data_IF_558968352488
#
_entry.id   IF_558968352488
#
_cell.length_a   1.000
_cell.length_b   1.000
_cell.length_c   1.000
_cell.angle_alpha   90.00
_cell.angle_beta   90.00
_cell.angle_gamma   90.00
#
_symmetry.space_group_name_H-M   'P 1'
#
loop_
_entity.id
_entity.type
_entity.pdbx_description
1 polymer ?
#
# COMPACT_ATOMS: atom_id res chain seq x y z
N UNK A 1 -1.29 -25.57 -13.33
CA UNK A 1 -1.47 -24.10 -12.66
C UNK A 1 -1.01 -24.12 -11.57
N UNK A 2 -1.12 -24.61 -10.61
CA UNK A 2 -0.63 -24.56 -9.47
C UNK A 2 1.14 -24.29 -8.84
N UNK A 3 2.16 -24.97 -10.03
CA UNK A 3 3.13 -25.20 -10.40
C UNK A 3 3.65 -23.76 -10.89
N UNK A 4 3.09 -23.38 -11.76
CA UNK A 4 3.02 -21.85 -12.63
C UNK A 4 2.73 -20.36 -11.41
N UNK A 5 2.30 -20.68 -10.50
CA UNK A 5 1.58 -19.47 -8.96
C UNK A 5 3.12 -19.70 -8.36
N UNK A 6 3.82 -20.81 -8.07
CA UNK A 6 4.39 -21.39 -7.04
C UNK A 6 6.02 -20.76 -7.61
N UNK A 7 5.92 -20.90 -8.93
CA UNK A 7 7.33 -20.19 -9.82
C UNK A 7 7.57 -18.87 -9.85
N UNK A 8 6.29 -18.35 -9.88
CA UNK A 8 6.25 -16.72 -9.81
C UNK A 8 6.35 -16.32 -8.34
N UNK A 9 5.79 -17.23 -7.84
CA UNK A 9 6.26 -16.90 -5.71
C UNK A 9 7.58 -16.50 -5.68
N UNK A 10 7.79 -17.99 -6.24
CA UNK A 10 9.61 -17.92 -5.87
C UNK A 10 10.47 -17.22 -6.34
N UNK A 11 10.45 -16.84 -7.52
CA UNK A 11 10.88 -15.69 -8.59
C UNK A 11 11.33 -14.38 -7.61
N UNK A 12 9.64 -13.91 -7.21
CA UNK A 12 9.67 -13.00 -6.28
C UNK A 12 9.98 -12.66 -4.98
N UNK A 13 9.99 -13.80 -4.26
CA UNK A 13 10.26 -13.44 -2.73
C UNK A 13 11.97 -13.98 -2.90
N UNK A 14 12.85 -14.59 -3.96
CA UNK A 14 14.25 -14.19 -4.47
C UNK A 14 14.43 -13.11 -4.58
N UNK A 15 13.66 -12.35 -5.46
CA UNK A 15 14.22 -10.94 -6.06
C UNK A 15 15.03 -9.90 -4.96
N UNK A 16 16.13 -9.75 -5.49
CA UNK A 16 16.75 -8.29 -4.05
C UNK A 16 15.65 -7.12 -4.65
N UNK A 17 14.20 -6.85 -5.29
CA UNK A 17 13.63 -6.18 -5.15
C UNK A 17 12.19 -6.31 -4.11
N UNK A 18 11.92 -7.89 -4.03
CA UNK A 18 11.41 -8.19 -2.57
C UNK A 18 12.35 -8.24 -1.67
N UNK A 19 12.92 -8.57 -1.28
CA UNK A 19 14.68 -8.06 -0.12
C UNK A 19 14.36 -6.89 0.20
N UNK A 20 14.35 -5.85 -0.42
CA UNK A 20 14.45 -4.25 -0.71
C UNK A 20 13.35 -3.94 0.03
N UNK A 21 11.78 -4.30 -0.69
CA UNK A 21 10.60 -4.20 -0.21
C UNK A 21 10.26 -4.73 1.35
N UNK A 22 10.97 -5.54 2.16
CA UNK A 22 10.64 -6.41 3.22
C UNK A 22 11.32 -5.59 3.97
N UNK A 23 12.84 -5.36 3.91
CA UNK A 23 13.36 -4.51 4.72
C UNK A 23 13.00 -3.14 4.99
N UNK A 24 12.17 -2.24 3.69
CA UNK A 24 11.70 -1.04 4.24
C UNK A 24 10.27 -1.36 4.92
N UNK A 25 9.76 -2.53 4.69
CA UNK A 25 8.03 -2.65 5.41
C UNK A 25 8.58 -3.03 6.82
N UNK A 26 9.44 -3.52 7.11
CA UNK A 26 10.25 -3.49 8.48
C UNK A 26 10.44 -1.76 8.99
N UNK A 27 11.18 -1.80 8.35
CA UNK A 27 11.94 -0.04 9.06
C UNK A 27 10.74 0.60 9.71
N UNK A 28 9.21 0.64 8.63
CA UNK A 28 8.39 1.25 8.51
C UNK A 28 7.31 0.97 9.73
N UNK A 29 7.03 -0.67 9.77
CA UNK A 29 6.73 -0.84 11.15
C UNK A 29 7.15 -0.69 12.64
N UNK A 30 8.61 -0.68 12.78
CA UNK A 30 9.27 -0.48 13.22
C UNK A 30 9.19 0.62 13.88
N UNK A 31 8.93 1.92 13.30
CA UNK A 31 8.91 3.13 13.55
C UNK A 31 7.57 3.24 14.40
N UNK A 32 7.74 3.83 15.69
CA UNK A 32 6.56 4.07 16.61
C UNK A 32 5.35 5.66 16.03
N UNK A 33 6.51 6.66 15.55
CA UNK A 33 5.94 7.50 14.89
C UNK A 33 5.26 7.48 13.80
N UNK A 34 5.58 6.59 12.70
CA UNK A 34 5.11 5.89 11.40
C UNK A 34 3.91 5.73 11.61
N UNK A 35 3.73 4.61 12.49
CA UNK A 35 2.91 3.33 12.83
C UNK A 35 1.28 4.15 13.29
N UNK A 36 1.42 5.43 14.15
CA UNK A 36 1.02 6.54 14.65
C UNK A 36 0.18 6.94 13.45
N UNK A 37 0.66 7.65 12.17
CA UNK A 37 0.62 8.01 11.59
C UNK A 37 -0.25 7.38 10.79
N UNK A 38 -0.13 6.14 10.17
CA UNK A 38 -0.92 5.44 9.72
C UNK A 38 -1.93 4.73 10.12
N UNK A 39 -1.86 4.78 11.53
CA UNK A 39 -3.25 4.14 12.46
C UNK A 39 -4.11 5.82 11.91
N UNK A 40 -3.59 6.48 12.24
CA UNK A 40 -4.04 7.91 12.48
C UNK A 40 -5.12 7.98 10.63
N UNK A 41 -4.52 7.76 9.79
CA UNK A 41 -4.71 7.92 8.19
C UNK A 41 -5.95 6.79 8.11
N UNK A 42 -5.69 5.79 8.67
CA UNK A 42 -7.06 4.20 8.33
C UNK A 42 -8.11 4.90 9.15
N UNK A 43 -7.91 5.20 10.31
CA UNK A 43 -9.14 6.26 10.80
C UNK A 43 -10.13 7.39 10.43
N UNK A 44 -9.21 8.06 9.76
CA UNK A 44 -9.66 8.79 8.95
C UNK A 44 -10.26 8.33 7.59
N UNK A 45 -10.14 7.54 7.10
CA UNK A 45 -10.44 6.93 6.42
C UNK A 45 -12.01 6.28 6.56
N UNK A 46 -11.59 5.39 7.68
CA UNK A 46 -13.05 4.89 8.21
C UNK A 46 -14.44 6.07 8.36
N UNK A 47 -13.49 7.12 9.33
CA UNK A 47 -14.76 8.40 9.42
C UNK A 47 -15.37 9.24 8.42
N UNK A 48 -14.46 8.92 7.07
CA UNK A 48 -14.83 9.32 6.29
C UNK A 48 -15.65 8.90 4.96
N UNK A 49 -16.13 7.47 4.97
CA UNK A 49 -16.42 6.16 4.70
C UNK A 49 -17.94 6.23 5.14
N UNK A 50 -17.94 6.47 6.51
CA UNK A 50 -19.36 6.75 7.69
C UNK A 50 -19.70 7.80 7.43
N UNK A 51 -19.19 8.99 6.97
CA UNK A 51 -19.59 10.17 7.04
C UNK A 51 -20.57 10.07 5.38
N UNK A 52 -19.96 9.66 4.49
CA UNK A 52 -20.18 9.18 3.21
C UNK A 52 -22.16 8.96 3.29
N UNK A 53 -21.78 7.35 4.16
CA UNK A 53 -22.77 7.02 4.20
C UNK A 53 -24.54 7.56 4.63
N UNK A 54 -23.70 8.42 6.07
CA UNK A 54 -24.69 8.76 6.67
C UNK A 54 -24.92 10.55 6.29
N UNK A 55 -24.64 10.52 4.98
CA UNK A 55 -24.24 12.48 4.82
C UNK A 55 -26.20 12.61 5.05
N UNK A 56 -27.12 11.87 4.18
CA UNK A 56 -28.61 12.36 4.51
C UNK A 56 -29.14 12.30 5.71
N UNK A 57 -28.19 12.19 6.71
CA UNK A 57 -28.41 12.45 8.38
C UNK A 57 -27.79 13.59 8.79
N UNK A 58 -27.10 14.55 8.10
CA UNK A 58 -26.54 15.15 8.54
C UNK A 58 -25.06 15.03 9.07
N UNK A 59 -24.41 14.61 8.43
CA UNK A 59 -22.95 14.15 8.59
C UNK A 59 -22.29 15.53 7.66
N UNK A 60 -21.19 15.96 8.69
CA UNK A 60 -19.93 16.80 8.14
C UNK A 60 -19.02 15.65 7.21
N UNK A 61 -19.33 15.52 5.91
CA UNK A 61 -18.54 15.20 4.92
C UNK A 61 -17.53 16.38 4.40
N UNK A 62 -17.58 17.72 4.67
CA UNK A 62 -16.32 18.29 3.88
C UNK A 62 -15.37 18.88 4.95
N UNK A 63 -15.75 18.55 6.67
CA UNK A 63 -14.90 18.77 7.05
C UNK A 63 -13.79 17.14 7.15
N UNK A 64 -15.00 16.23 7.40
CA UNK A 64 -13.74 15.11 7.24
C UNK A 64 -13.12 14.77 6.43
N UNK A 65 -13.40 15.05 5.15
CA UNK A 65 -12.44 15.35 3.94
C UNK A 65 -11.02 16.05 4.18
N UNK A 66 -11.49 16.97 4.12
CA UNK A 66 -9.94 17.75 4.89
C UNK A 66 -9.61 17.26 6.06
N UNK A 67 -9.78 16.92 6.93
CA UNK A 67 -9.19 16.17 7.69
C UNK A 67 -8.37 15.10 7.41
N UNK A 68 -8.90 13.76 6.39
CA UNK A 68 -8.38 13.14 5.90
C UNK A 68 -6.91 13.61 4.66
N UNK A 69 -7.95 14.76 3.93
CA UNK A 69 -6.40 15.11 2.90
C UNK A 69 -5.31 15.53 4.02
N UNK A 70 -5.24 16.44 4.87
CA UNK A 70 -4.07 16.95 5.70
C UNK A 70 -3.03 15.55 6.49
N UNK A 71 -4.05 14.23 6.41
CA UNK A 71 -3.40 13.57 7.43
C UNK A 71 -2.75 12.59 5.92
N UNK A 72 -3.67 12.57 4.67
CA UNK A 72 -3.43 12.01 3.61
C UNK A 72 -1.68 12.48 3.27
N UNK A 73 -1.47 13.91 3.13
CA UNK A 73 -0.11 14.92 3.13
C UNK A 73 0.75 14.02 4.11
N UNK A 74 0.43 14.16 5.44
CA UNK A 74 1.48 14.04 6.16
C UNK A 74 1.94 12.44 6.12
N UNK A 75 0.95 11.63 5.61
CA UNK A 75 1.94 10.37 5.36
C UNK A 75 2.58 10.14 4.29
N UNK A 76 2.20 10.78 3.07
CA UNK A 76 2.96 10.92 1.34
C UNK A 76 4.25 11.90 1.63
N UNK A 77 4.12 12.98 2.91
CA UNK A 77 5.43 13.13 3.16
C UNK A 77 6.27 12.74 4.51
N UNK A 78 6.38 11.19 4.57
CA UNK A 78 6.72 10.39 5.65
C UNK A 78 7.55 9.38 5.08
N UNK A 79 9.25 9.74 4.93
CA UNK A 79 9.97 9.12 4.11
C UNK A 79 10.01 7.97 4.26
N UNK A 80 10.28 6.77 5.39
CA UNK A 80 9.44 5.66 5.35
C UNK A 80 8.51 5.20 4.78
N UNK A 81 7.41 5.77 4.43
CA UNK A 81 6.06 5.59 3.97
C UNK A 81 6.78 5.25 2.19
N UNK A 82 7.37 6.40 2.09
CA UNK A 82 7.41 6.75 0.64
C UNK A 82 8.73 5.66 -0.36
N UNK A 83 9.58 5.31 1.21
CA UNK A 83 10.85 4.16 0.87
C UNK A 83 10.08 2.77 0.35
N UNK A 84 8.85 2.86 1.40
CA UNK A 84 8.02 1.73 1.38
C UNK A 84 7.27 1.23 -0.22
N UNK A 85 6.78 2.53 -0.31
CA UNK A 85 6.27 2.80 -1.65
C UNK A 85 6.42 2.73 -3.04
N UNK A 86 7.81 2.82 -2.79
CA UNK A 86 8.75 2.63 -4.21
C UNK A 86 9.45 1.61 -4.44
N UNK A 87 9.40 0.74 -3.44
CA UNK A 87 9.70 -0.44 -3.25
C UNK A 87 9.20 -1.49 -3.71
N UNK A 88 8.01 -1.51 -3.40
CA UNK A 88 6.72 -2.32 -3.91
C UNK A 88 6.61 -1.90 -4.92
N UNK A 89 6.20 -0.89 -5.35
CA UNK A 89 5.89 -0.67 -6.78
C UNK A 89 7.27 -1.21 -7.64
N UNK A 90 8.27 -1.39 -7.29
CA UNK A 90 9.38 -2.32 -7.91
C UNK A 90 9.04 -3.67 -7.79
N UNK A 91 8.47 -4.34 -7.07
CA UNK A 91 7.90 -5.74 -6.88
C UNK A 91 7.09 -5.86 -8.21
N UNK A 92 6.03 -4.89 -7.93
CA UNK A 92 4.51 -5.10 -8.61
C UNK A 92 5.15 -4.99 -10.12
N UNK A 93 6.39 -4.78 -10.90
CA UNK A 93 6.74 -4.31 -12.07
C UNK A 93 7.40 -5.84 -12.72
N UNK A 94 7.99 -6.28 -11.25
CA UNK A 94 8.24 -7.60 -11.73
C UNK A 94 7.35 -8.93 -11.77
N UNK A 95 6.51 -8.74 -10.82
CA UNK A 95 4.97 -9.27 -10.82
C UNK A 95 4.63 -8.96 -12.10
N UNK A 96 4.61 -8.10 -12.71
CA UNK A 96 3.32 -7.75 -14.11
C UNK A 96 3.85 -8.31 -15.18
N UNK A 97 5.80 -8.16 -15.11
CA UNK A 97 6.32 -8.79 -16.33
C UNK A 97 6.48 -10.55 -16.09
N UNK A 98 6.52 -10.68 -14.99
CA UNK A 98 6.61 -12.34 -15.07
C UNK A 98 5.06 -13.07 -15.55
N UNK A 99 4.29 -12.36 -14.93
CA UNK A 99 2.73 -12.89 -15.33
C UNK A 99 2.54 -12.17 -16.77
N UNK A 100 3.28 -11.27 -17.59
CA UNK A 100 3.03 -11.21 -18.83
C UNK A 100 3.61 -12.29 -20.15
N UNK A 101 5.15 -12.96 -19.28
CA UNK A 101 6.08 -13.58 -20.00
C UNK A 101 5.28 -14.81 -20.32
N UNK A 102 4.57 -15.21 -19.00
CA UNK A 102 3.73 -16.34 -18.67
C UNK A 102 2.65 -16.21 -19.79
N UNK A 103 1.91 -15.84 -19.70
CA UNK A 103 0.61 -15.15 -20.56
C UNK A 103 1.07 -15.65 -21.78
N UNK A 104 2.63 -15.32 -22.08
CA UNK A 104 2.79 -15.06 -23.89
C UNK A 104 3.09 -16.33 -24.08
N UNK A 105 3.53 -17.16 -23.11
CA UNK A 105 4.01 -18.26 -23.72
C UNK A 105 2.96 -19.57 -23.81
N UNK A 106 1.45 -18.94 -23.30
CA UNK A 106 0.39 -19.73 -22.91
C UNK A 106 -0.33 -19.68 -24.00
N UNK A 107 -0.57 -18.13 -24.69
CA UNK A 107 -0.93 -17.96 -25.96
C UNK A 107 -0.40 -18.15 -27.41
#
# INVERSE_FOLDING_TARGET
MKDLINEIKSIIKDSEEYKTAKAAEERMINDPTTIKLLTLYQQKQQEYNDALRFEEYGSDVETIRKQLAEVKMLVDSNALVAEYNRAYAKVKEILDDATRNILKDIA
#
